data_IF_878144909442
#
_entry.id   IF_878144909442
#
_cell.length_a   1.000
_cell.length_b   1.000
_cell.length_c   1.000
_cell.angle_alpha   90.00
_cell.angle_beta   90.00
_cell.angle_gamma   90.00
#
_symmetry.space_group_name_H-M   'P 1'
#
loop_
_entity.id
_entity.type
_entity.pdbx_description
1 polymer ?
#
# COMPACT_ATOMS: atom_id res chain seq x y z
N UNK A 1 -18.53 -9.23 -9.32
CA UNK A 1 -17.18 -8.86 -9.75
C UNK A 1 -16.58 -10.00 -8.70
N UNK A 2 -15.21 -10.68 -9.49
CA UNK A 2 -14.29 -11.76 -8.77
C UNK A 2 -13.25 -10.66 -8.27
N UNK A 3 -12.76 -10.74 -7.29
CA UNK A 3 -11.74 -9.97 -6.74
C UNK A 3 -10.41 -11.17 -7.09
N UNK A 4 -9.06 -10.80 -7.83
CA UNK A 4 -8.38 -11.05 -7.94
C UNK A 4 -6.94 -11.03 -7.20
N UNK A 5 -6.96 -12.35 -6.14
CA UNK A 5 -6.47 -12.59 -4.72
C UNK A 5 -5.72 -13.90 -5.20
N UNK A 6 -4.26 -13.60 -5.03
CA UNK A 6 -3.41 -15.21 -4.34
C UNK A 6 -2.64 -14.34 -3.37
N UNK A 7 -2.65 -14.83 -2.15
CA UNK A 7 -2.53 -14.69 -1.09
C UNK A 7 -0.53 -14.62 -0.59
N UNK A 8 0.09 -15.34 -1.89
CA UNK A 8 1.12 -15.52 -2.39
C UNK A 8 1.94 -14.00 -2.75
N UNK A 9 1.03 -13.34 -3.29
CA UNK A 9 1.12 -12.05 -3.82
C UNK A 9 1.55 -10.82 -3.17
N UNK A 10 1.72 -10.95 -1.63
CA UNK A 10 1.21 -10.14 -0.59
C UNK A 10 2.22 -10.51 -0.21
N UNK A 11 2.62 -8.61 0.66
CA UNK A 11 3.67 -8.84 1.47
C UNK A 11 3.21 -7.91 2.68
N UNK A 12 3.39 -7.81 4.26
CA UNK A 12 3.34 -6.62 5.35
C UNK A 12 3.67 -5.47 4.75
N UNK A 13 2.53 -4.47 4.96
CA UNK A 13 2.58 -3.47 4.80
C UNK A 13 3.33 -2.94 5.97
N UNK A 14 4.97 -2.49 5.37
CA UNK A 14 5.34 -2.41 6.82
C UNK A 14 5.81 -0.75 6.84
N UNK A 15 4.44 0.41 6.57
CA UNK A 15 4.66 1.94 6.65
C UNK A 15 5.05 2.30 7.96
N UNK A 16 6.33 3.18 8.17
CA UNK A 16 6.90 4.19 9.33
C UNK A 16 5.84 5.00 9.87
N UNK A 17 4.92 4.52 11.28
CA UNK A 17 4.42 5.77 12.05
C UNK A 17 3.07 5.61 11.01
N UNK A 18 3.07 5.01 10.43
CA UNK A 18 1.45 4.72 9.54
C UNK A 18 1.53 6.06 8.68
N UNK A 19 2.42 6.50 8.44
CA UNK A 19 2.69 7.70 7.50
C UNK A 19 1.89 8.12 6.12
N UNK A 20 1.76 6.84 5.42
CA UNK A 20 1.09 6.58 4.27
C UNK A 20 -0.46 6.89 4.66
N UNK A 21 -0.71 6.20 5.57
CA UNK A 21 -2.33 6.05 6.10
C UNK A 21 -2.78 7.47 6.66
N UNK A 22 -1.83 8.10 7.19
CA UNK A 22 -2.19 10.03 7.82
C UNK A 22 -2.06 10.70 7.05
N UNK A 23 -1.04 10.64 5.75
CA UNK A 23 -0.94 11.88 5.15
C UNK A 23 -1.43 11.71 3.74
N UNK A 24 -1.91 10.38 3.39
CA UNK A 24 -2.17 10.15 1.81
C UNK A 24 -3.55 9.53 1.77
N UNK A 25 -4.29 9.19 3.42
CA UNK A 25 -5.84 9.06 2.94
C UNK A 25 -5.88 7.28 2.55
N UNK A 26 -4.23 6.38 2.33
CA UNK A 26 -4.31 5.09 1.75
C UNK A 26 -5.33 4.15 3.03
N UNK A 27 -6.27 3.51 1.95
CA UNK A 27 -7.46 2.62 2.71
C UNK A 27 -7.53 1.21 2.30
N UNK A 28 -7.79 0.51 2.94
CA UNK A 28 -8.40 -0.91 2.13
C UNK A 28 -8.91 -0.88 1.13
N UNK A 29 -8.19 -1.76 0.13
CA UNK A 29 -8.69 -1.23 -1.62
C UNK A 29 -10.83 -2.06 -1.72
N UNK A 30 -10.87 -2.66 -0.67
CA UNK A 30 -12.27 -3.35 -0.50
C UNK A 30 -13.18 -2.93 0.22
N UNK A 31 -12.85 -2.04 1.51
CA UNK A 31 -13.83 -2.03 2.39
C UNK A 31 -13.38 -0.58 3.46
N UNK A 32 -12.69 0.66 2.43
CA UNK A 32 -11.76 1.69 3.45
C UNK A 32 -11.73 1.99 4.64
N UNK A 33 -11.27 0.84 4.98
CA UNK A 33 -10.83 0.58 6.56
C UNK A 33 -9.18 1.50 6.59
N UNK A 34 -8.79 1.57 7.44
CA UNK A 34 -8.04 2.48 7.42
C UNK A 34 -6.52 1.84 8.47
N UNK A 35 -6.80 0.48 8.93
CA UNK A 35 -5.66 -0.57 9.15
C UNK A 35 -5.49 -1.20 8.51
N UNK A 36 -4.59 -0.92 7.76
CA UNK A 36 -3.51 -1.55 6.73
C UNK A 36 -2.60 -2.60 7.15
N UNK A 37 -3.14 -4.02 7.08
CA UNK A 37 -1.58 -5.28 7.23
C UNK A 37 -0.82 -5.38 6.27
N UNK A 38 -1.77 -5.85 5.28
CA UNK A 38 -0.83 -6.11 3.83
C UNK A 38 -0.83 -5.42 2.71
N UNK A 39 0.13 -5.40 2.21
CA UNK A 39 -0.14 -4.70 0.62
C UNK A 39 0.88 -5.49 -0.60
N UNK A 40 0.40 -5.50 -1.57
CA UNK A 40 1.01 -6.39 -3.11
C UNK A 40 2.71 -6.56 -2.93
N UNK A 41 2.94 -8.14 -3.08
CA UNK A 41 4.48 -7.58 -2.83
C UNK A 41 5.66 -7.02 -4.02
N UNK A 42 4.90 -6.43 -5.15
CA UNK A 42 5.65 -5.64 -5.98
C UNK A 42 5.47 -4.68 -5.70
N UNK A 43 5.03 -4.21 -4.74
CA UNK A 43 4.78 -2.45 -4.44
C UNK A 43 5.75 -2.00 -4.08
N UNK A 44 5.96 -0.88 -4.26
CA UNK A 44 7.58 0.37 -3.88
C UNK A 44 7.72 0.03 -2.55
N UNK A 45 8.34 0.50 -1.78
CA UNK A 45 8.75 0.80 -0.07
C UNK A 45 7.61 1.91 0.18
N UNK A 46 6.77 1.79 1.08
CA UNK A 46 6.30 2.71 1.96
C UNK A 46 7.11 3.96 1.89
N UNK A 47 6.10 5.22 1.99
CA UNK A 47 6.89 6.45 1.73
C UNK A 47 7.23 6.61 3.16
N UNK A 48 6.59 6.29 4.44
CA UNK A 48 7.30 6.30 5.96
C UNK A 48 8.34 5.64 6.01
N UNK A 49 8.78 4.08 5.78
CA UNK A 49 9.92 3.48 5.52
C UNK A 49 10.78 3.99 4.89
N UNK A 50 10.56 4.41 3.17
CA UNK A 50 11.69 5.20 2.59
C UNK A 50 12.47 6.63 3.34
N UNK A 51 11.39 7.32 4.12
CA UNK A 51 11.71 8.72 4.66
C UNK A 51 12.80 8.12 5.98
N UNK A 52 12.25 7.19 6.70
CA UNK A 52 12.97 6.96 7.91
C UNK A 52 14.49 6.25 7.46
N UNK A 53 14.75 5.38 6.56
CA UNK A 53 16.24 5.08 6.06
C UNK A 53 16.90 6.10 5.57
N UNK A 54 16.44 7.23 4.76
CA UNK A 54 17.26 8.51 4.97
C UNK A 54 18.04 9.48 5.25
N UNK A 55 18.76 9.14 4.89
CA UNK A 55 20.26 10.01 6.31
C UNK A 55 19.98 11.42 5.64
N UNK A 56 19.97 12.93 5.59
CA UNK A 56 20.66 14.00 5.39
C UNK A 56 19.95 14.42 3.60
N UNK A 57 18.43 14.38 3.58
CA UNK A 57 17.89 14.99 2.75
C UNK A 57 17.80 16.78 3.60
N UNK A 58 17.97 17.32 2.37
CA UNK A 58 17.16 18.81 2.68
C UNK A 58 15.42 18.65 2.26
N UNK A 59 14.85 19.98 2.92
CA UNK A 59 13.70 19.53 3.11
C UNK A 59 12.94 19.74 1.73
N UNK A 60 13.05 20.35 0.36
CA UNK A 60 12.82 20.26 -0.93
C UNK A 60 13.47 19.14 -1.59
N UNK A 61 14.11 18.29 -0.95
CA UNK A 61 14.69 16.68 -1.76
C UNK A 61 13.69 15.99 -1.02
N UNK A 62 13.47 16.06 0.07
CA UNK A 62 12.46 15.06 0.80
C UNK A 62 10.85 15.69 -0.18
N UNK A 63 10.34 16.68 -0.23
CA UNK A 63 9.10 17.20 -0.88
C UNK A 63 9.25 16.84 -2.25
N UNK A 64 10.35 16.50 -3.21
CA UNK A 64 10.42 16.16 -4.55
C UNK A 64 10.20 14.56 -4.75
N UNK A 65 10.89 13.80 -3.41
CA UNK A 65 10.91 12.66 -3.84
C UNK A 65 9.32 12.28 -3.57
N UNK A 66 8.44 12.44 -2.14
CA UNK A 66 7.71 12.12 -1.84
C UNK A 66 6.43 12.54 -2.84
N UNK A 67 6.81 13.15 -3.69
CA UNK A 67 6.03 14.11 -4.75
C UNK A 67 5.77 12.35 -5.91
N UNK A 68 7.20 12.54 -5.80
CA UNK A 68 7.26 11.43 -6.97
C UNK A 68 7.03 10.18 -6.71
N UNK A 69 6.87 9.74 -5.37
CA UNK A 69 6.53 8.32 -4.44
C UNK A 69 4.84 8.21 -4.86
N UNK A 70 4.22 9.58 -4.60
CA UNK A 70 2.70 9.26 -4.70
C UNK A 70 2.55 9.21 -5.92
N UNK A 71 2.80 9.63 -6.97
CA UNK A 71 2.82 9.52 -8.52
C UNK A 71 3.16 7.95 -9.22
N UNK A 72 3.86 7.19 -8.51
CA UNK A 72 3.97 5.85 -8.56
C UNK A 72 3.03 5.53 -7.61
N UNK A 73 2.77 4.97 -6.40
CA UNK A 73 1.86 4.53 -5.64
C UNK A 73 0.02 4.94 -6.19
N UNK A 74 0.31 6.04 -6.46
CA UNK A 74 -1.28 5.83 -7.78
C UNK A 74 -1.55 5.34 -8.66
N UNK A 75 -0.11 5.52 -9.77
CA UNK A 75 -0.15 4.40 -10.93
C UNK A 75 -0.22 3.13 -11.03
N UNK A 76 0.01 2.36 -9.30
CA UNK A 76 0.11 1.16 -9.03
C UNK A 76 -1.32 0.91 -8.43
N UNK A 77 -2.18 1.99 -7.96
CA UNK A 77 -3.38 1.62 -7.30
C UNK A 77 -4.26 1.51 -8.23
N UNK A 78 -4.14 2.57 -9.44
CA UNK A 78 -4.75 2.43 -10.63
C UNK A 78 -5.01 1.09 -11.24
N UNK A 79 -3.51 0.77 -11.73
CA UNK A 79 -3.19 -0.79 -12.66
C UNK A 79 -3.92 -1.19 -11.78
N UNK A 80 -3.75 -1.69 -10.99
CA UNK A 80 -4.28 -2.51 -9.77
C UNK A 80 -6.17 -3.03 -10.11
N UNK A 81 -6.72 -1.53 -9.59
CA UNK A 81 -7.87 -1.44 -9.50
C UNK A 81 -8.44 -2.14 -11.26
N UNK A 82 -8.08 -1.49 -12.31
CA UNK A 82 -8.61 -2.47 -13.08
C UNK A 82 -8.40 -3.52 -13.85
N UNK A 83 -7.21 -3.70 -12.71
CA UNK A 83 -7.04 -5.03 -12.99
C UNK A 83 -8.05 -6.36 -11.60
N UNK A 84 -8.61 -5.58 -11.20
CA UNK A 84 -8.98 -5.93 -9.68
C UNK A 84 -8.49 -6.79 -8.66
N UNK A 85 -7.04 -6.49 -8.58
CA UNK A 85 -6.54 -6.54 -7.52
C UNK A 85 -6.13 -5.74 -6.70
N UNK A 86 -6.62 -6.29 -5.16
CA UNK A 86 -6.64 -4.99 -3.97
C UNK A 86 -5.02 -4.72 -3.94
N UNK A 87 -4.69 -3.85 -3.56
CA UNK A 87 -3.35 -3.18 -3.57
C UNK A 87 -3.12 -3.14 -2.17
N UNK A 88 -4.43 -2.97 -1.11
CA UNK A 88 -3.86 -2.59 -0.06
C UNK A 88 -4.83 -4.04 1.07
N UNK A 89 -4.43 -4.39 1.79
CA UNK A 89 -5.73 -5.21 2.59
C UNK A 89 -5.57 -4.96 4.41
N UNK A 90 -6.45 -5.13 4.73
CA UNK A 90 -6.20 -5.07 6.26
C UNK A 90 -6.48 -6.45 6.48
N UNK A 91 -6.71 -7.08 7.80
CA UNK A 91 -6.71 -8.22 8.24
C UNK A 91 -7.87 -8.86 8.25
N UNK A 92 -8.87 -8.35 7.84
CA UNK A 92 -10.24 -8.80 8.35
C UNK A 92 -10.45 -9.35 6.48
N UNK A 93 -10.43 -8.35 5.61
CA UNK A 93 -10.24 -8.67 3.89
C UNK A 93 -9.46 -9.49 3.71
N UNK A 94 -8.32 -9.38 4.17
CA UNK A 94 -7.06 -10.70 4.22
C UNK A 94 -7.47 -11.92 4.44
N UNK A 95 -8.06 -12.09 5.95
CA UNK A 95 -8.85 -13.63 6.44
C UNK A 95 -9.81 -14.20 5.62
N UNK A 96 -11.18 -13.27 5.12
CA UNK A 96 -12.01 -13.09 4.05
C UNK A 96 -11.57 -13.56 3.10
N UNK A 97 -10.62 -13.50 2.14
CA UNK A 97 -10.19 -14.20 0.69
C UNK A 97 -9.50 -15.50 0.91
N UNK A 98 -8.46 -15.61 2.19
CA UNK A 98 -7.41 -16.42 2.33
C UNK A 98 -8.53 -17.40 2.47
N UNK A 99 -10.12 -17.45 3.75
CA UNK A 99 -10.59 -18.66 4.09
C UNK A 99 -11.17 -18.87 2.72
N UNK A 100 -12.04 -18.26 1.96
CA UNK A 100 -12.43 -18.80 0.33
C UNK A 100 -11.39 -19.07 -0.56
N UNK A 101 -10.49 -19.33 -0.23
CA UNK A 101 -8.99 -20.14 -1.35
C UNK A 101 -8.62 -21.33 -1.09
N UNK A 102 -9.04 -21.38 0.17
CA UNK A 102 -9.67 -23.29 0.49
C UNK A 102 -10.39 -23.61 0.78
#
# INVERSE_FOLDING_TARGET
>A
MKVNFDSKNYKYFRDYNFFMVKFFNITCSLCDNYEISFVINWSPTPIGTMLKKTNKLSEKEVEQLVKQQINIWENLEESNFKNNIPTFLCDECWNTLTNKSN
#
